data_IF_461223157044
#
_entry.id   IF_461223157044
#
_cell.length_a   1.000
_cell.length_b   1.000
_cell.length_c   1.000
_cell.angle_alpha   90.00
_cell.angle_beta   90.00
_cell.angle_gamma   90.00
#
_symmetry.space_group_name_H-M   'P 1'
#
loop_
_entity.id
_entity.type
_entity.pdbx_description
1 polymer ?
#
# COMPACT_ATOMS: atom_id res chain seq x y z
N UNK A 1 18.08 20.10 -12.05
CA UNK A 1 17.85 18.59 -11.83
C UNK A 1 16.81 18.75 -12.64
N UNK A 2 16.45 17.71 -13.84
CA UNK A 2 14.95 17.75 -14.54
C UNK A 2 14.05 17.35 -13.83
N UNK A 3 12.80 18.24 -13.76
CA UNK A 3 11.57 18.10 -13.46
C UNK A 3 11.16 16.69 -13.36
N UNK A 4 11.15 15.42 -12.83
CA UNK A 4 10.74 14.13 -12.91
C UNK A 4 8.82 14.25 -13.67
N UNK A 5 8.37 13.65 -13.69
CA UNK A 5 7.07 13.46 -14.29
C UNK A 5 6.18 12.83 -13.59
N UNK A 6 6.79 12.43 -12.18
CA UNK A 6 5.77 11.84 -11.16
C UNK A 6 6.81 12.24 -9.95
N UNK A 7 6.13 12.20 -9.09
CA UNK A 7 6.29 12.57 -7.27
C UNK A 7 6.53 11.24 -6.88
N UNK A 8 5.45 10.44 -7.13
CA UNK A 8 5.39 9.03 -6.76
C UNK A 8 4.66 7.90 -7.66
N UNK A 9 5.43 6.87 -8.19
CA UNK A 9 5.25 5.63 -9.23
C UNK A 9 4.86 4.47 -7.92
N UNK A 10 3.76 3.75 -7.99
CA UNK A 10 3.42 2.38 -7.69
C UNK A 10 3.62 1.38 -8.65
N UNK A 11 3.84 0.46 -7.57
CA UNK A 11 3.58 -1.31 -8.53
C UNK A 11 2.52 -2.36 -7.63
N UNK A 12 1.94 -2.40 -8.53
CA UNK A 12 0.61 -3.21 -7.42
C UNK A 12 -0.25 -3.19 -8.51
N UNK A 13 -1.42 -4.90 -7.47
CA UNK A 13 -2.34 -5.18 -8.34
C UNK A 13 -3.76 -4.17 -7.91
N UNK A 14 -4.30 -3.90 -8.82
CA UNK A 14 -5.98 -3.43 -9.19
C UNK A 14 -6.81 -4.19 -8.80
N UNK A 15 -7.50 -4.33 -7.85
CA UNK A 15 -8.69 -5.10 -7.71
C UNK A 15 -10.57 -4.25 -7.82
N UNK A 16 -10.98 -5.15 -7.96
CA UNK A 16 -12.40 -5.18 -8.21
C UNK A 16 -12.66 -5.65 -6.62
N UNK A 17 -13.38 -4.84 -5.27
CA UNK A 17 -14.36 -4.86 -4.71
C UNK A 17 -15.34 -4.72 -5.55
N UNK A 18 -16.30 -6.10 -4.35
CA UNK A 18 -17.73 -5.90 -4.37
C UNK A 18 -18.24 -6.41 -3.03
N UNK A 19 -19.24 -5.50 -2.27
CA UNK A 19 -19.42 -5.30 -0.99
C UNK A 19 -20.78 -5.12 -1.20
N UNK A 20 -22.00 -5.98 -0.83
CA UNK A 20 -23.29 -5.88 -0.30
C UNK A 20 -23.73 -4.51 0.11
N UNK A 21 -24.41 -4.24 -0.11
CA UNK A 21 -25.00 -2.61 0.54
C UNK A 21 -25.15 -2.22 2.18
N UNK A 22 -24.98 -1.63 2.68
CA UNK A 22 -24.99 -1.00 4.68
C UNK A 22 -23.92 -2.39 5.06
N UNK A 23 -24.52 -2.96 5.66
CA UNK A 23 -24.22 -3.99 6.89
C UNK A 23 -25.12 -5.65 6.27
N UNK A 24 -25.68 -5.67 4.80
CA UNK A 24 -26.08 -6.51 4.11
C UNK A 24 -25.37 -7.58 4.32
N UNK A 25 -25.75 -8.94 4.34
CA UNK A 25 -24.35 -10.39 4.18
C UNK A 25 -24.60 -10.78 3.14
N UNK A 26 -22.92 -11.19 2.76
CA UNK A 26 -23.08 -11.63 1.02
C UNK A 26 -24.00 -13.45 0.45
N UNK A 27 -24.24 -13.67 1.89
CA UNK A 27 -25.03 -14.88 1.65
C UNK A 27 -26.38 -14.46 1.48
N UNK A 28 -27.05 -13.48 1.62
CA UNK A 28 -28.45 -13.04 1.91
C UNK A 28 -28.99 -11.81 0.38
N UNK A 29 -27.62 -11.12 0.73
CA UNK A 29 -28.05 -9.88 -0.72
C UNK A 29 -28.15 -10.39 -1.89
N UNK A 30 -28.52 -9.79 -2.77
CA UNK A 30 -28.98 -9.88 -4.36
C UNK A 30 -28.09 -8.99 -5.58
N UNK A 31 -27.38 -7.75 -4.23
CA UNK A 31 -26.96 -6.70 -4.96
C UNK A 31 -25.93 -6.45 -4.67
N UNK A 32 -24.30 -5.78 -5.54
CA UNK A 32 -23.46 -5.52 -5.18
C UNK A 32 -22.72 -4.05 -5.58
N UNK A 33 -22.49 -3.13 -4.37
CA UNK A 33 -21.79 -2.21 -4.90
C UNK A 33 -20.34 -2.13 -5.56
N UNK A 34 -20.09 -1.80 -6.52
CA UNK A 34 -18.90 -2.00 -7.49
C UNK A 34 -17.61 -0.82 -7.07
N UNK A 35 -16.77 -1.32 -6.37
CA UNK A 35 -15.32 -0.35 -6.13
C UNK A 35 -14.23 -0.88 -6.79
N UNK A 36 -13.22 -0.11 -6.94
CA UNK A 36 -11.70 -0.28 -7.49
C UNK A 36 -10.67 -0.43 -6.22
N UNK A 37 -10.04 -1.30 -5.71
CA UNK A 37 -9.03 -0.98 -4.20
C UNK A 37 -7.94 -2.13 -5.17
N UNK A 38 -6.67 -1.73 -4.12
CA UNK A 38 -5.20 -2.04 -4.67
C UNK A 38 -4.39 -1.38 -3.22
N UNK A 39 -3.59 -1.91 -2.51
CA UNK A 39 -2.87 -1.20 -1.61
C UNK A 39 -2.16 -0.44 -2.25
N UNK A 40 -1.40 -0.59 -3.60
CA UNK A 40 -0.26 0.63 -4.35
C UNK A 40 -1.37 1.44 -5.14
N UNK A 41 -2.44 0.77 -5.23
CA UNK A 41 -3.77 2.05 -5.88
C UNK A 41 -4.09 2.76 -4.80
N UNK A 42 -4.63 2.69 -3.66
CA UNK A 42 -4.50 3.42 -2.52
C UNK A 42 -3.67 4.31 -2.41
N UNK A 43 -2.71 4.13 -1.81
CA UNK A 43 -1.39 4.96 -1.79
C UNK A 43 -1.00 6.01 -3.05
N UNK A 44 -1.12 5.27 -4.23
CA UNK A 44 -1.12 6.37 -5.31
C UNK A 44 -2.19 7.56 -5.30
N UNK A 45 -3.32 6.86 -5.46
CA UNK A 45 -4.66 8.05 -5.03
C UNK A 45 -4.64 8.90 -3.62
N UNK A 46 -4.13 8.38 -2.87
CA UNK A 46 -4.17 9.35 -1.45
C UNK A 46 -2.85 10.28 -1.55
N UNK A 47 -2.04 10.22 -1.81
CA UNK A 47 -0.88 10.72 -2.61
C UNK A 47 -1.42 12.13 -3.56
N UNK A 48 -2.56 11.59 -4.88
CA UNK A 48 -2.41 12.34 -5.92
C UNK A 48 -3.60 13.54 -5.36
N UNK A 49 -5.08 12.98 -4.55
CA UNK A 49 -5.54 13.80 -3.20
C UNK A 49 -5.17 14.70 -2.82
N UNK A 50 -4.17 14.60 -2.78
CA UNK A 50 -3.52 15.63 -1.66
C UNK A 50 -2.64 16.61 -2.04
N UNK A 51 -2.39 16.74 -3.69
CA UNK A 51 -1.79 17.34 -4.72
C UNK A 51 -0.19 17.01 -5.26
N UNK A 52 0.09 15.65 -4.94
CA UNK A 52 1.53 15.32 -5.28
C UNK A 52 0.96 14.67 -7.42
N UNK A 53 2.05 14.38 -7.98
CA UNK A 53 1.84 13.69 -9.25
C UNK A 53 2.26 12.05 -9.08
N UNK A 54 0.99 11.31 -9.15
CA UNK A 54 1.36 9.54 -9.24
C UNK A 54 0.79 9.04 -9.98
N UNK A 55 1.20 8.15 -10.21
CA UNK A 55 0.99 6.98 -11.18
C UNK A 55 1.12 5.38 -10.80
N UNK A 56 0.35 4.79 -11.32
CA UNK A 56 0.60 3.26 -10.70
C UNK A 56 0.62 2.61 -11.84
N UNK A 57 1.82 1.22 -11.72
CA UNK A 57 2.30 0.63 -12.51
C UNK A 57 1.52 -0.86 -12.42
N UNK A 58 0.74 -1.24 -13.20
CA UNK A 58 0.48 -2.30 -13.57
C UNK A 58 -0.57 -3.12 -14.50
N UNK A 59 -1.13 -4.52 -14.48
CA UNK A 59 -1.56 -5.29 -15.27
C UNK A 59 -2.61 -5.64 -15.21
N UNK A 60 -3.75 -5.13 -16.49
CA UNK A 60 -5.07 -5.13 -16.36
C UNK A 60 -5.81 -5.87 -17.16
N UNK A 61 -6.76 -6.31 -17.54
CA UNK A 61 -7.54 -7.17 -18.63
C UNK A 61 -7.82 -5.91 -19.58
N UNK A 62 -7.59 -6.26 -21.20
CA UNK A 62 -8.29 -5.36 -21.94
C UNK A 62 -9.74 -5.68 -22.20
N UNK A 63 -10.60 -5.11 -21.40
CA UNK A 63 -12.11 -5.69 -21.04
C UNK A 63 -12.68 -4.78 -20.78
N UNK A 64 -14.05 -4.40 -20.30
CA UNK A 64 -15.10 -3.61 -20.02
C UNK A 64 -15.10 -3.13 -18.07
N UNK A 65 -13.95 -4.36 -17.83
CA UNK A 65 -13.95 -4.32 -16.25
C UNK A 65 -12.62 -3.79 -15.83
N UNK A 66 -11.88 -3.97 -16.96
CA UNK A 66 -9.82 -3.03 -16.89
C UNK A 66 -10.87 -1.62 -17.22
N UNK A 67 -11.90 -1.37 -18.08
CA UNK A 67 -11.96 -0.08 -18.23
C UNK A 67 -12.56 0.08 -17.24
N UNK A 68 -13.54 -0.22 -16.41
CA UNK A 68 -14.26 0.73 -15.00
C UNK A 68 -12.45 1.20 -14.54
N UNK A 69 -12.10 -0.05 -13.96
CA UNK A 69 -10.67 -0.07 -13.54
C UNK A 69 -9.68 1.57 -13.39
N UNK A 70 -9.37 1.06 -14.84
CA UNK A 70 -8.68 2.84 -15.31
C UNK A 70 -9.67 4.24 -15.36
N UNK A 71 -11.27 3.81 -15.22
CA UNK A 71 -11.61 5.05 -15.65
C UNK A 71 -11.82 5.56 -13.30
N UNK A 72 -11.60 4.70 -13.01
CA UNK A 72 -11.14 4.87 -11.30
C UNK A 72 -9.98 5.55 -10.83
N UNK A 73 -9.13 4.74 -11.62
CA UNK A 73 -7.52 5.17 -11.31
C UNK A 73 -7.57 7.07 -12.19
N UNK A 74 -8.05 7.76 -13.32
CA UNK A 74 -8.09 8.62 -13.62
C UNK A 74 -9.27 9.62 -12.92
N UNK A 75 -10.60 8.87 -12.07
CA UNK A 75 -10.97 9.66 -11.39
C UNK A 75 -10.64 10.03 -9.78
N UNK A 76 -9.19 9.44 -9.73
CA UNK A 76 -8.37 9.88 -8.41
C UNK A 76 -7.35 11.06 -9.00
N UNK A 77 -7.05 10.80 -9.87
CA UNK A 77 -6.08 11.75 -10.43
C UNK A 77 -4.70 10.77 -10.73
N UNK A 78 -5.02 9.76 -10.71
CA UNK A 78 -3.60 8.92 -10.76
C UNK A 78 -3.34 8.68 -12.19
N UNK A 79 -1.79 8.99 -12.38
CA UNK A 79 -1.80 8.54 -13.97
C UNK A 79 -1.63 6.90 -14.43
N UNK A 80 -2.33 6.55 -15.75
CA UNK A 80 -2.32 4.92 -16.42
C UNK A 80 -1.10 5.06 -17.17
N UNK A 81 -0.22 5.97 -17.49
CA UNK A 81 0.53 5.66 -18.62
C UNK A 81 1.09 4.62 -18.67
N UNK A 82 1.50 3.83 -17.29
CA UNK A 82 2.44 2.51 -17.05
C UNK A 82 1.51 1.20 -16.75
N UNK A 83 0.03 1.51 -17.20
CA UNK A 83 -0.83 0.45 -17.49
C UNK A 83 -0.92 -0.72 -18.80
N UNK A 84 -0.59 -1.66 -18.23
CA UNK A 84 -0.62 -2.55 -19.46
C UNK A 84 -1.85 -3.63 -19.69
N UNK A 85 -2.25 -3.95 -20.93
CA UNK A 85 -3.22 -4.31 -21.11
C UNK A 85 -3.20 -5.93 -21.38
N UNK A 86 -3.82 -6.57 -21.04
CA UNK A 86 -3.66 -8.08 -21.03
C UNK A 86 -5.07 -8.49 -22.10
N UNK A 87 -4.87 -8.91 -23.00
CA UNK A 87 -5.67 -9.54 -24.21
C UNK A 87 -5.79 -10.47 -24.42
N UNK A 88 -5.54 -11.88 -23.74
CA UNK A 88 -5.28 -13.31 -23.23
C UNK A 88 -6.55 -13.43 -22.91
N UNK A 89 -7.02 -14.84 -23.13
CA UNK A 89 -8.44 -15.59 -23.07
C UNK A 89 -8.57 -15.48 -21.35
N UNK A 90 -8.17 -15.49 -21.15
CA UNK A 90 -7.99 -15.64 -19.77
C UNK A 90 -7.77 -14.55 -18.49
N UNK A 91 -7.46 -13.51 -19.79
CA UNK A 91 -7.23 -11.59 -18.65
C UNK A 91 -8.41 -11.67 -17.78
N UNK A 92 -8.13 -11.20 -16.43
CA UNK A 92 -9.15 -10.87 -15.37
C UNK A 92 -8.64 -9.92 -14.40
N UNK A 93 -9.46 -8.86 -13.86
CA UNK A 93 -9.19 -8.72 -12.37
C UNK A 93 -8.94 -9.81 -11.43
N UNK A 94 -8.28 -9.32 -10.47
CA UNK A 94 -8.81 -9.94 -9.11
C UNK A 94 -9.62 -9.01 -8.43
N UNK A 95 -10.80 -10.19 -7.76
CA UNK A 95 -11.64 -9.49 -7.00
C UNK A 95 -11.66 -10.26 -5.70
N UNK A 96 -12.18 -9.48 -4.52
CA UNK A 96 -12.47 -9.61 -3.46
C UNK A 96 -14.17 -9.25 -3.16
N UNK A 97 -15.06 -9.76 -1.88
CA UNK A 97 -15.85 -9.68 -1.62
C UNK A 97 -15.75 -8.88 -0.18
N UNK A 98 -16.02 -8.04 0.25
CA UNK A 98 -15.84 -7.88 1.42
C UNK A 98 -17.38 -7.39 2.23
N UNK A 99 -17.84 -7.84 2.92
CA UNK A 99 -18.61 -7.92 4.38
C UNK A 99 -18.55 -7.01 5.13
N UNK A 100 -19.07 -5.62 5.83
CA UNK A 100 -19.30 -5.18 6.60
C UNK A 100 -19.57 -5.94 7.92
N UNK A 101 -19.19 -6.00 8.81
CA UNK A 101 -19.66 -5.98 10.17
C UNK A 101 -20.37 -5.24 11.09
N UNK A 102 -20.82 -5.73 11.92
CA UNK A 102 -22.47 -4.85 12.63
C UNK A 102 -22.22 -5.75 13.95
N UNK A 103 -21.83 -5.23 15.30
CA UNK A 103 -21.45 -6.33 16.47
C UNK A 103 -22.55 -7.23 16.82
N UNK A 104 -22.55 -7.92 17.11
CA UNK A 104 -20.84 -8.85 17.80
C UNK A 104 -20.70 -9.48 16.49
N UNK A 105 -21.32 -9.74 15.40
CA UNK A 105 -20.61 -9.62 13.95
C UNK A 105 -19.54 -8.99 13.49
N UNK A 106 -17.90 -10.07 13.42
CA UNK A 106 -16.86 -9.34 12.40
C UNK A 106 -17.25 -9.21 11.07
N UNK A 107 -16.25 -8.19 10.22
CA UNK A 107 -16.31 -8.12 9.02
C UNK A 107 -15.60 -9.59 8.56
N UNK A 108 -16.31 -9.74 7.06
CA UNK A 108 -15.46 -10.51 6.60
C UNK A 108 -14.92 -10.35 5.30
N UNK A 109 -14.02 -10.81 4.41
CA UNK A 109 -13.56 -10.52 3.32
C UNK A 109 -13.11 -11.99 2.44
N UNK A 110 -13.47 -12.22 1.07
CA UNK A 110 -13.30 -13.17 0.41
C UNK A 110 -12.61 -12.70 -0.52
N UNK A 111 -11.47 -13.69 -1.00
CA UNK A 111 -10.69 -13.46 -2.30
C UNK A 111 -11.00 -14.17 -3.10
N UNK A 112 -11.04 -13.90 -4.38
CA UNK A 112 -10.84 -14.60 -5.55
C UNK A 112 -9.61 -13.56 -6.99
N UNK A 113 -8.47 -13.56 -6.17
CA UNK A 113 -7.67 -13.15 -7.31
C UNK A 113 -6.44 -13.77 -7.54
N UNK A 114 -6.10 -15.18 -7.31
CA UNK A 114 -5.42 -16.06 -8.13
C UNK A 114 -5.51 -15.88 -9.72
N UNK A 115 -4.51 -15.99 -10.11
CA UNK A 115 -4.80 -15.99 -11.97
C UNK A 115 -5.07 -14.62 -12.37
N UNK A 116 -4.83 -13.65 -11.47
CA UNK A 116 -5.28 -12.23 -12.46
C UNK A 116 -3.99 -11.80 -13.16
N UNK A 117 -4.70 -10.74 -14.10
CA UNK A 117 -3.33 -10.58 -15.25
C UNK A 117 -2.68 -9.99 -14.30
N UNK A 118 -2.63 -8.79 -13.21
CA UNK A 118 -1.50 -9.12 -12.40
C UNK A 118 -0.60 -9.61 -12.03
N UNK A 119 -0.42 -10.94 -11.85
CA UNK A 119 0.25 -12.11 -11.37
C UNK A 119 1.31 -12.33 -12.62
N UNK A 120 1.25 -12.40 -14.08
CA UNK A 120 1.54 -12.25 -15.36
C UNK A 120 2.91 -10.93 -15.88
N UNK A 121 2.82 -9.89 -14.74
CA UNK A 121 3.50 -8.61 -15.23
C UNK A 121 4.95 -9.25 -15.18
N UNK A 122 5.11 -8.58 -16.47
CA UNK A 122 7.24 -8.48 -16.82
C UNK A 122 7.52 -7.24 -16.91
N UNK A 123 9.02 -7.44 -16.08
CA UNK A 123 9.50 -6.21 -16.45
C UNK A 123 9.89 -6.06 -17.71
N UNK A 124 9.83 -6.65 -18.77
CA UNK A 124 10.41 -6.62 -20.53
C UNK A 124 9.00 -5.94 -20.81
N UNK A 125 7.96 -5.54 -20.09
CA UNK A 125 6.76 -4.40 -20.78
C UNK A 125 6.83 -3.26 -20.11
N UNK A 126 8.03 -2.79 -19.77
CA UNK A 126 8.24 -1.26 -19.63
C UNK A 126 9.62 -1.21 -19.99
N UNK A 127 9.79 0.17 -21.05
CA UNK A 127 11.18 0.85 -20.84
C UNK A 127 11.81 1.72 -20.09
N UNK A 128 13.07 1.65 -20.33
CA UNK A 128 14.04 1.95 -19.12
C UNK A 128 14.11 3.48 -18.97
N UNK A 129 13.04 4.21 -19.69
CA UNK A 129 12.75 5.46 -19.24
C UNK A 129 11.91 5.61 -18.32
N UNK A 130 11.31 4.98 -17.25
CA UNK A 130 10.80 4.47 -15.99
C UNK A 130 11.32 4.71 -15.37
N UNK A 131 12.64 4.42 -15.26
CA UNK A 131 13.55 4.29 -14.06
C UNK A 131 13.88 5.75 -13.44
N UNK A 132 13.74 6.57 -14.30
CA UNK A 132 13.98 8.12 -14.59
C UNK A 132 13.01 8.80 -14.26
N UNK A 133 11.57 8.70 -13.97
CA UNK A 133 10.67 8.97 -14.41
C UNK A 133 9.61 9.74 -12.95
N UNK A 134 10.25 9.07 -11.88
CA UNK A 134 9.49 9.49 -10.68
C UNK A 134 10.44 9.90 -9.50
N UNK A 135 10.35 9.94 -8.39
CA UNK A 135 10.83 11.03 -7.21
C UNK A 135 11.11 9.49 -6.48
N UNK A 136 9.97 9.44 -6.66
CA UNK A 136 10.05 7.47 -5.22
C UNK A 136 8.93 6.88 -6.12
N UNK A 137 9.66 5.32 -5.67
CA UNK A 137 8.71 4.08 -5.81
C UNK A 137 8.41 3.37 -4.77
N UNK A 138 6.82 2.87 -4.76
CA UNK A 138 6.52 2.38 -3.72
C UNK A 138 5.41 0.87 -4.21
N UNK A 139 6.16 0.17 -3.31
CA UNK A 139 5.19 -1.30 -3.74
C UNK A 139 5.45 -1.90 -1.86
N UNK A 140 5.18 -3.48 -2.36
CA UNK A 140 4.51 -3.58 -0.77
C UNK A 140 4.65 -5.35 -0.91
N UNK A 141 5.01 -5.97 0.08
CA UNK A 141 4.85 -7.08 0.10
C UNK A 141 3.44 -8.29 -0.08
N UNK A 142 2.57 -7.56 -0.47
CA UNK A 142 1.76 -8.35 -1.12
C UNK A 142 1.85 -8.21 -2.59
N UNK A 143 2.31 -6.81 -3.00
CA UNK A 143 2.70 -7.51 -4.41
C UNK A 143 3.73 -8.40 -5.27
N UNK A 144 4.55 -8.64 -3.83
CA UNK A 144 5.90 -9.31 -3.78
C UNK A 144 5.27 -11.39 -3.76
N UNK A 145 3.94 -10.99 -2.81
CA UNK A 145 3.61 -12.42 -2.62
C UNK A 145 2.71 -12.97 -3.95
N UNK A 146 2.45 -12.44 -5.17
CA UNK A 146 1.15 -12.58 -5.97
C UNK A 146 1.68 -13.87 -6.68
N UNK A 147 2.63 -13.84 -7.13
CA UNK A 147 3.46 -14.34 -8.04
C UNK A 147 4.87 -14.78 -8.36
N UNK A 148 5.28 -15.79 -8.67
CA UNK A 148 6.88 -15.65 -8.86
C UNK A 148 7.18 -14.55 -9.88
N UNK A 149 6.81 -14.21 -11.28
CA UNK A 149 6.52 -12.87 -11.57
C UNK A 149 6.66 -11.56 -11.14
N UNK A 150 5.21 -11.72 -10.71
CA UNK A 150 5.26 -10.22 -9.54
C UNK A 150 6.81 -10.50 -8.75
N UNK A 151 7.16 -11.13 -7.92
CA UNK A 151 8.14 -11.03 -7.01
C UNK A 151 9.37 -10.53 -8.04
N UNK A 152 9.98 -11.27 -9.14
CA UNK A 152 10.65 -11.18 -9.65
C UNK A 152 10.98 -9.49 -10.32
N UNK A 153 9.83 -9.44 -10.95
CA UNK A 153 9.29 -8.11 -11.61
C UNK A 153 9.80 -6.94 -10.46
N UNK A 154 9.15 -7.27 -9.33
CA UNK A 154 9.24 -5.70 -8.36
C UNK A 154 10.30 -5.74 -7.55
N UNK A 155 11.25 -7.06 -7.64
CA UNK A 155 12.93 -7.18 -6.78
C UNK A 155 13.27 -5.89 -7.70
N UNK A 156 13.59 -6.34 -9.43
CA UNK A 156 14.25 -5.89 -10.45
C UNK A 156 13.83 -4.43 -10.44
N UNK A 157 12.35 -4.28 -10.28
CA UNK A 157 12.55 -2.91 -10.44
C UNK A 157 13.14 -2.20 -9.17
N UNK A 158 12.76 -2.70 -7.99
CA UNK A 158 13.42 -1.84 -6.90
C UNK A 158 14.84 -1.48 -7.16
N UNK A 159 15.32 -2.33 -7.84
CA UNK A 159 17.01 -2.43 -7.70
C UNK A 159 17.15 -1.18 -8.64
N UNK A 160 16.61 -1.00 -10.24
CA UNK A 160 16.66 -0.40 -11.45
C UNK A 160 15.85 1.29 -10.81
N UNK A 161 15.45 1.12 -10.23
CA UNK A 161 14.75 2.56 -10.06
C UNK A 161 15.93 3.11 -8.61
N UNK A 162 16.34 2.26 -7.72
CA UNK A 162 17.63 2.47 -6.28
C UNK A 162 18.71 3.14 -7.63
N UNK A 163 18.92 2.55 -8.15
CA UNK A 163 20.15 2.49 -8.79
C UNK A 163 20.48 4.31 -9.83
N UNK A 164 19.25 4.71 -10.38
CA UNK A 164 18.64 5.75 -11.18
C UNK A 164 18.45 7.11 -9.38
N UNK A 165 19.11 6.51 -8.76
CA UNK A 165 18.49 7.59 -7.20
C UNK A 165 17.28 8.12 -6.96
N UNK A 166 16.41 7.01 -7.34
CA UNK A 166 15.18 7.26 -6.94
C UNK A 166 14.72 6.85 -5.40
N UNK A 167 13.53 7.48 -4.32
CA UNK A 167 13.35 6.58 -3.71
C UNK A 167 12.87 5.74 -3.36
N UNK A 168 13.39 4.77 -2.32
CA UNK A 168 12.44 3.42 -2.17
C UNK A 168 11.27 3.09 -1.14
N UNK A 169 10.39 3.10 -1.26
CA UNK A 169 9.70 3.48 -0.02
C UNK A 169 8.70 1.78 -0.24
N UNK A 170 8.48 1.07 0.92
CA UNK A 170 8.33 -0.34 1.00
C UNK A 170 7.08 -0.95 1.97
N UNK A 171 5.65 -1.48 1.88
CA UNK A 171 4.98 -1.91 3.09
C UNK A 171 5.29 -3.14 3.19
N UNK A 172 5.59 -3.96 3.95
CA UNK A 172 5.64 -5.15 4.65
C UNK A 172 4.55 -5.86 4.22
N UNK A 173 2.96 -4.86 4.43
CA UNK A 173 1.61 -5.46 4.88
C UNK A 173 1.57 -6.89 4.57
N UNK A 174 2.14 -7.11 5.39
CA UNK A 174 2.09 -8.96 5.56
C UNK A 174 1.29 -9.53 5.61
N UNK A 175 0.26 -10.67 4.76
CA UNK A 175 -0.38 -11.48 4.13
C UNK A 175 -0.27 -12.43 4.17
N UNK A 176 -0.94 -13.75 5.63
CA UNK A 176 -0.82 -15.26 5.32
C UNK A 176 -1.39 -15.88 4.54
N UNK A 177 -2.26 -15.77 3.87
CA UNK A 177 -2.76 -16.07 3.04
C UNK A 177 -2.37 -16.29 1.78
N UNK A 178 -1.29 -15.70 1.52
CA UNK A 178 -0.63 -15.03 0.30
C UNK A 178 1.12 -15.94 0.43
N UNK A 179 1.55 -15.65 1.49
CA UNK A 179 2.91 -16.36 1.62
C UNK A 179 3.47 -16.81 3.10
N UNK A 180 4.29 -17.66 3.39
CA UNK A 180 4.29 -17.71 4.90
C UNK A 180 5.57 -16.62 5.31
N UNK A 181 5.50 -16.86 6.71
CA UNK A 181 6.60 -16.02 7.08
C UNK A 181 8.34 -15.95 7.09
N UNK A 182 7.96 -17.29 7.28
CA UNK A 182 9.62 -17.57 6.35
C UNK A 182 10.18 -16.84 4.98
N UNK A 183 8.92 -17.11 3.74
CA UNK A 183 9.44 -16.73 2.24
C UNK A 183 8.99 -15.29 2.51
N UNK A 184 8.48 -15.02 3.35
CA UNK A 184 8.07 -13.49 3.27
C UNK A 184 9.04 -12.74 3.90
N UNK A 185 10.04 -13.27 4.82
CA UNK A 185 11.27 -12.78 5.75
C UNK A 185 12.44 -12.81 4.91
N UNK A 186 12.52 -14.12 4.35
CA UNK A 186 13.75 -14.16 2.95
C UNK A 186 13.48 -13.42 1.99
N UNK A 187 12.62 -13.00 1.53
CA UNK A 187 11.78 -11.71 0.34
C UNK A 187 12.51 -10.14 0.75
N UNK A 188 12.06 -10.33 1.63
CA UNK A 188 12.06 -8.87 2.53
C UNK A 188 13.15 -8.00 3.09
N UNK A 189 14.15 -9.69 3.63
CA UNK A 189 15.53 -9.01 3.68
C UNK A 189 16.07 -8.76 2.68
N UNK A 190 16.34 -9.53 1.32
CA UNK A 190 16.81 -9.20 0.42
C UNK A 190 16.67 -7.90 -0.26
N UNK A 191 15.95 -7.36 -0.08
CA UNK A 191 15.22 -6.34 -0.60
C UNK A 191 15.54 -4.61 0.47
N UNK A 192 15.52 -5.37 1.69
CA UNK A 192 15.57 -4.03 2.96
C UNK A 192 17.20 -3.25 2.32
N UNK A 193 18.15 -3.72 1.55
CA UNK A 193 19.38 -2.76 0.99
C UNK A 193 19.14 -1.45 0.45
N UNK A 194 17.89 -1.58 -0.39
CA UNK A 194 17.72 -0.47 -1.39
C UNK A 194 16.72 0.47 -0.72
N UNK A 195 15.51 -0.31 0.80
CA UNK A 195 15.17 0.61 1.06
C UNK A 195 15.21 1.69 1.33
N UNK A 196 14.46 2.96 1.52
CA UNK A 196 14.96 3.79 2.38
C UNK A 196 13.96 4.45 3.16
N UNK A 197 12.40 3.93 2.62
CA UNK A 197 11.43 3.96 3.64
C UNK A 197 10.43 2.98 3.95
N UNK A 198 10.60 2.89 5.16
CA UNK A 198 9.64 1.16 5.19
C UNK A 198 8.89 1.38 6.23
N UNK A 199 7.83 0.65 6.43
CA UNK A 199 6.35 0.71 6.50
C UNK A 199 6.57 -0.66 7.12
N UNK A 200 6.33 -0.54 8.90
CA UNK A 200 6.24 -2.06 9.38
C UNK A 200 5.71 -1.97 10.83
N UNK A 201 4.26 -2.45 10.60
CA UNK A 201 3.77 -2.89 12.22
C UNK A 201 4.53 -3.35 13.48
N UNK A 202 4.36 -3.13 14.64
CA UNK A 202 5.28 -4.11 15.94
C UNK A 202 5.27 -5.54 15.32
N UNK A 203 3.54 -6.07 15.05
CA UNK A 203 3.13 -7.13 14.99
C UNK A 203 3.99 -7.74 14.05
N UNK A 204 4.07 -7.08 12.86
CA UNK A 204 4.44 -7.99 11.64
C UNK A 204 6.28 -7.78 11.88
N UNK A 205 6.50 -6.87 12.53
CA UNK A 205 8.24 -7.25 12.65
C UNK A 205 8.50 -7.88 13.57
N UNK A 206 7.98 -8.29 14.55
CA UNK A 206 7.79 -9.62 15.59
C UNK A 206 7.58 -10.93 14.73
N UNK A 207 6.30 -11.28 14.39
CA UNK A 207 6.11 -12.52 13.80
C UNK A 207 6.77 -12.88 12.06
N UNK A 208 7.86 -11.56 11.77
CA UNK A 208 7.91 -12.27 10.44
C UNK A 208 9.33 -12.13 10.69
N UNK A 209 10.40 -10.80 11.37
CA UNK A 209 11.50 -10.98 11.65
C UNK A 209 11.81 -11.15 12.33
N UNK A 210 11.21 -11.75 13.51
CA UNK A 210 11.68 -12.47 14.87
C UNK A 210 11.98 -11.21 15.89
N UNK A 211 11.77 -10.16 15.43
CA UNK A 211 12.17 -9.03 16.16
C UNK A 211 11.87 -8.71 17.60
N UNK A 212 12.17 -8.03 18.78
CA UNK A 212 12.23 -8.29 20.26
C UNK A 212 12.33 -6.55 20.67
N UNK A 213 11.75 -6.57 21.72
CA UNK A 213 11.71 -5.04 22.57
C UNK A 213 10.72 -4.01 22.10
N UNK A 214 10.19 -2.81 22.30
CA UNK A 214 9.28 -1.77 21.74
C UNK A 214 9.18 -1.54 20.71
N UNK A 215 9.08 -0.98 20.21
CA UNK A 215 8.34 -0.30 19.08
C UNK A 215 9.35 0.73 18.01
N UNK A 216 9.94 1.22 19.34
CA UNK A 216 11.02 2.28 19.31
C UNK A 216 12.48 1.50 19.49
N UNK A 217 12.56 0.38 20.13
CA UNK A 217 13.94 -0.63 19.82
C UNK A 217 14.36 -1.51 18.55
N UNK A 218 13.36 -1.71 18.27
CA UNK A 218 12.70 -2.05 16.90
C UNK A 218 12.68 -1.70 15.13
N UNK A 219 12.15 -0.32 15.60
CA UNK A 219 12.58 0.90 14.65
C UNK A 219 14.35 0.70 14.88
N UNK A 220 15.18 1.17 15.65
CA UNK A 220 16.63 1.61 15.91
C UNK A 220 17.15 0.03 15.49
N UNK A 221 16.73 -0.84 15.69
CA UNK A 221 17.30 -2.53 15.11
C UNK A 221 17.42 -2.60 13.69
N UNK A 222 15.93 -1.96 13.14
CA UNK A 222 15.98 -2.37 11.78
C UNK A 222 16.99 -1.10 10.98
N UNK A 223 17.09 0.05 11.40
CA UNK A 223 18.13 1.07 11.18
C UNK A 223 19.44 1.04 11.22
N UNK A 224 19.73 0.49 12.21
CA UNK A 224 21.18 -0.85 12.55
C UNK A 224 21.43 -1.50 11.43
N UNK A 225 20.55 -2.36 11.03
CA UNK A 225 21.24 -3.52 9.90
C UNK A 225 21.05 -3.01 8.29
N UNK A 226 20.31 -2.39 8.02
CA UNK A 226 19.92 -1.53 6.91
C UNK A 226 19.92 0.00 7.17
N UNK A 227 20.31 0.28 5.60
CA UNK A 227 20.73 1.66 5.14
C UNK A 227 19.07 2.53 5.47
N UNK A 228 17.84 2.02 6.02
CA UNK A 228 16.87 2.64 5.93
C UNK A 228 16.49 4.43 6.52
N UNK A 229 16.43 5.53 5.76
CA UNK A 229 16.00 6.70 6.65
C UNK A 229 14.96 6.83 7.05
N UNK A 230 13.96 5.84 6.99
CA UNK A 230 12.91 6.79 7.76
C UNK A 230 12.08 5.45 8.02
N UNK A 231 11.53 5.01 9.00
CA UNK A 231 10.82 4.08 9.66
C UNK A 231 9.41 4.58 10.33
N UNK A 232 8.93 3.64 9.85
CA UNK A 232 6.82 4.33 10.12
C UNK A 232 5.96 3.00 10.66
N UNK A 233 5.47 3.38 11.65
CA UNK A 233 4.72 2.16 12.44
C UNK A 233 3.65 2.73 12.99
N UNK A 234 2.48 2.02 12.48
CA UNK A 234 1.05 2.44 12.92
C UNK A 234 0.81 1.72 14.06
N UNK A 235 -0.15 2.23 15.14
CA UNK A 235 -0.68 2.23 16.09
C UNK A 235 -2.03 2.23 16.10
N UNK A 236 -2.89 0.79 16.31
CA UNK A 236 -4.76 0.65 16.33
C UNK A 236 -5.08 0.10 17.92
N UNK A 237 -6.12 1.16 18.28
CA UNK A 237 -6.43 0.42 19.70
C UNK A 237 -8.19 -0.13 18.87
N UNK A 238 -8.57 -1.53 19.06
CA UNK A 238 -9.73 -1.16 19.13
C UNK A 238 -10.79 -1.64 20.03
N UNK A 239 -11.41 -0.57 20.16
CA UNK A 239 -12.52 -0.72 21.25
C UNK A 239 -13.95 -0.76 21.12
N UNK A 240 -14.38 -1.12 19.88
CA UNK A 240 -15.23 -1.48 19.10
C UNK A 240 -15.26 -2.11 17.86
N UNK A 241 -16.06 -3.07 17.04
CA UNK A 241 -16.03 -2.55 15.61
C UNK A 241 -16.12 -1.52 14.87
N UNK A 242 -16.89 -0.25 15.36
CA UNK A 242 -17.26 0.55 15.07
C UNK A 242 -16.30 2.17 15.63
N UNK A 243 -15.71 1.96 16.78
CA UNK A 243 -15.12 2.27 17.42
C UNK A 243 -13.56 2.17 17.49
N UNK A 244 -12.41 3.07 17.02
CA UNK A 244 -11.18 3.17 16.98
C UNK A 244 -10.49 3.96 17.25
N UNK A 245 -8.93 3.78 17.82
CA UNK A 245 -8.25 4.94 18.30
C UNK A 245 -6.72 4.68 17.25
N UNK A 246 -6.22 5.58 16.80
CA UNK A 246 -5.20 5.44 15.91
C UNK A 246 -4.27 6.25 15.88
N UNK A 247 -2.90 6.37 15.78
CA UNK A 247 -1.39 6.66 15.94
C UNK A 247 -0.25 6.07 15.34
N UNK A 248 0.74 6.79 15.30
CA UNK A 248 1.73 6.41 14.86
C UNK A 248 2.82 6.05 15.09
N UNK A 249 4.07 5.88 14.86
CA UNK A 249 5.56 6.62 15.42
C UNK A 249 5.98 6.58 13.91
N UNK A 250 7.41 7.47 14.03
CA UNK A 250 8.22 7.67 12.87
C UNK A 250 9.30 7.79 13.22
N UNK A 251 9.94 7.14 12.96
CA UNK A 251 11.84 7.03 12.90
C UNK A 251 12.39 7.41 11.85
N UNK A 252 13.49 9.08 12.24
CA UNK A 252 14.37 9.03 11.28
C UNK A 252 15.63 8.92 11.44
N UNK A 253 16.04 7.72 10.99
CA UNK A 253 17.35 7.12 11.62
C UNK A 253 18.41 7.86 11.29
N UNK A 254 18.56 8.87 10.35
CA UNK A 254 19.95 9.54 10.11
C UNK A 254 19.89 10.95 11.34
N UNK A 255 18.62 11.61 11.76
CA UNK A 255 18.65 12.39 12.95
C UNK A 255 18.31 11.68 14.64
N UNK A 256 18.20 10.14 14.18
CA UNK A 256 18.27 9.16 15.58
C UNK A 256 16.73 10.04 16.42
N UNK A 257 15.97 10.51 15.64
CA UNK A 257 14.81 11.02 16.55
C UNK A 257 13.52 10.23 16.11
N UNK A 258 13.07 10.34 17.18
CA UNK A 258 11.89 9.44 16.84
C UNK A 258 10.72 10.88 16.80
N UNK A 259 9.56 10.77 15.94
CA UNK A 259 8.43 11.65 16.11
C UNK A 259 7.13 10.88 16.46
N UNK A 260 5.97 11.33 17.30
CA UNK A 260 4.68 11.11 17.72
C UNK A 260 4.22 11.92 18.35
N UNK A 261 2.64 11.75 18.02
CA UNK A 261 1.51 13.14 18.47
C UNK A 261 0.72 12.06 18.74
N UNK A 262 -0.65 12.97 19.68
CA UNK A 262 -1.51 12.49 20.18
C UNK A 262 -2.31 11.69 19.58
N UNK A 263 -3.24 10.70 19.86
CA UNK A 263 -3.66 9.37 18.90
C UNK A 263 -5.11 10.50 18.17
N UNK A 264 -5.51 10.05 17.03
CA UNK A 264 -7.19 10.08 17.02
C UNK A 264 -7.96 9.16 17.77
N UNK A 265 -8.71 9.73 18.38
CA UNK A 265 -9.53 9.04 19.27
C UNK A 265 -11.15 8.91 19.24
N UNK A 266 -11.70 7.71 19.51
CA UNK A 266 -13.14 7.42 19.02
C UNK A 266 -13.46 7.81 17.49
N UNK A 267 -12.32 6.84 16.64
CA UNK A 267 -13.03 7.04 15.61
C UNK A 267 -14.25 6.34 14.92
N UNK A 268 -15.09 7.33 14.62
CA UNK A 268 -16.27 6.08 13.87
C UNK A 268 -16.22 5.78 13.05
N UNK A 269 -16.16 4.09 12.68
CA UNK A 269 -15.37 3.47 11.59
C UNK A 269 -16.38 2.90 10.72
N UNK A 270 -16.86 3.73 9.63
CA UNK A 270 -17.64 3.24 8.73
C UNK A 270 -17.17 2.35 7.21
N UNK A 271 -15.59 2.18 7.23
CA UNK A 271 -15.14 1.19 6.22
C UNK A 271 -13.69 1.62 6.74
N UNK A 272 -12.94 0.51 7.18
CA UNK A 272 -11.79 0.39 7.61
C UNK A 272 -10.70 0.48 6.53
N UNK A 273 -11.14 -0.88 5.52
CA UNK A 273 -10.21 -1.21 4.23
C UNK A 273 -9.37 0.32 3.57
N UNK A 274 -8.06 0.32 3.83
CA UNK A 274 -7.26 0.93 2.88
C UNK A 274 -6.89 1.85 3.99
N UNK A 275 -7.14 1.90 5.36
CA UNK A 275 -6.65 2.66 6.24
C UNK A 275 -5.52 2.85 6.64
N UNK A 276 -4.66 1.54 6.30
CA UNK A 276 -3.03 1.39 6.36
C UNK A 276 -2.43 2.15 4.89
N UNK A 277 -3.09 1.79 3.86
CA UNK A 277 -2.36 2.32 2.36
C UNK A 277 -2.96 4.28 2.82
N UNK A 278 -3.63 4.62 2.86
CA UNK A 278 -4.02 5.99 3.48
C UNK A 278 -2.80 6.65 4.52
N UNK A 279 -2.64 5.66 5.41
CA UNK A 279 -1.52 6.50 6.02
C UNK A 279 -0.38 6.49 5.65
N UNK A 280 -0.09 5.44 4.16
CA UNK A 280 1.46 5.33 4.02
C UNK A 280 0.92 6.43 2.92
N UNK A 281 0.41 6.63 2.11
CA UNK A 281 0.21 7.85 1.17
C UNK A 281 0.13 9.30 2.01
N UNK A 282 -0.01 9.24 3.26
CA UNK A 282 -0.04 10.90 4.24
C UNK A 282 1.42 11.26 4.63
N UNK A 283 2.14 9.53 5.05
CA UNK A 283 3.56 9.54 5.12
C UNK A 283 4.30 9.86 4.01
N UNK A 284 3.92 9.45 3.16
CA UNK A 284 4.77 9.97 1.72
C UNK A 284 3.95 11.35 1.08
N UNK A 285 3.20 11.24 0.98
CA UNK A 285 2.74 13.12 0.91
C UNK A 285 3.78 13.77 1.80
N UNK A 286 3.91 14.18 3.00
CA UNK A 286 4.32 14.88 3.71
C UNK A 286 6.06 14.14 3.68
N UNK A 287 6.77 13.58 3.71
CA UNK A 287 8.29 13.60 3.03
C UNK A 287 8.66 13.91 1.67
N UNK A 288 7.78 13.79 0.82
CA UNK A 288 8.12 14.59 -0.92
C UNK A 288 7.80 15.64 -1.04
N UNK A 289 6.52 16.24 0.06
CA UNK A 289 6.25 17.87 -0.53
C UNK A 289 7.22 18.66 -0.62
N UNK A 290 7.32 20.13 -1.09
CA UNK A 290 8.51 21.10 -1.07
C UNK A 290 9.25 21.33 0.22
N UNK A 291 8.49 21.19 1.63
CA UNK A 291 8.76 21.95 2.86
C UNK A 291 8.85 20.59 3.90
N UNK A 292 9.18 19.05 2.92
CA UNK A 292 8.34 17.89 3.61
C UNK A 292 9.67 17.58 4.84
N UNK A 293 8.74 16.51 5.29
CA UNK A 293 9.95 15.87 6.51
C UNK A 293 9.06 15.34 7.91
N UNK A 294 9.76 14.17 8.47
CA UNK A 294 9.33 13.26 9.67
C UNK A 294 7.94 14.00 10.27
N UNK A 295 8.09 15.18 10.73
CA UNK A 295 6.58 15.43 11.68
C UNK A 295 5.30 15.90 10.39
N UNK A 296 5.92 16.47 9.30
CA UNK A 296 4.86 16.71 8.27
C UNK A 296 4.37 15.32 8.18
N UNK A 297 5.28 14.40 7.89
CA UNK A 297 4.78 12.96 7.50
C UNK A 297 4.18 11.86 8.47
N UNK A 298 4.26 12.43 9.78
CA UNK A 298 3.64 11.91 11.00
C UNK A 298 1.98 12.57 10.92
N UNK A 299 1.82 13.68 10.88
CA UNK A 299 0.36 14.57 10.66
C UNK A 299 -0.67 13.74 9.68
N UNK A 300 0.14 13.93 8.37
CA UNK A 300 -0.85 14.00 7.04
C UNK A 300 -0.93 12.44 7.14
N UNK A 301 -0.24 11.51 8.30
CA UNK A 301 -0.09 9.75 7.70
C UNK A 301 -1.33 9.73 8.86
N UNK A 302 -1.47 10.40 10.31
CA UNK A 302 -2.46 10.34 10.89
C UNK A 302 -4.10 10.67 10.64
N UNK A 303 -3.68 11.64 10.29
CA UNK A 303 -4.77 12.36 9.75
C UNK A 303 -5.65 11.60 8.75
N UNK A 304 -4.91 11.24 7.64
CA UNK A 304 -5.38 10.25 6.05
C UNK A 304 -6.42 9.26 6.60
N UNK A 305 -5.03 8.14 7.61
CA UNK A 305 -5.68 6.76 8.01
C UNK A 305 -6.90 7.05 8.77
N UNK A 306 -6.93 8.76 9.52
CA UNK A 306 -8.33 8.77 10.61
C UNK A 306 -9.49 8.92 9.58
N UNK A 307 -9.07 9.90 8.78
CA UNK A 307 -10.51 10.52 7.72
C UNK A 307 -10.78 9.35 6.72
N UNK A 308 -9.69 8.40 6.29
CA UNK A 308 -10.09 7.02 5.72
C UNK A 308 -11.37 6.15 6.62
N UNK A 309 -11.29 5.77 7.53
CA UNK A 309 -12.27 4.91 8.44
C UNK A 309 -13.69 5.89 8.67
N UNK A 310 -13.65 6.82 8.48
CA UNK A 310 -15.17 7.48 8.14
C UNK A 310 -15.46 7.40 7.22
N UNK A 311 -15.10 6.96 5.92
CA UNK A 311 -16.01 7.19 4.74
C UNK A 311 -15.97 5.59 4.09
N UNK A 312 -17.57 5.72 3.51
CA UNK A 312 -16.85 4.18 2.55
C UNK A 312 -16.11 3.76 1.50
N UNK A 313 -15.47 3.07 1.06
CA UNK A 313 -15.36 2.94 -0.25
C UNK A 313 -13.05 2.61 -0.32
#
# INVERSE_FOLDING_TARGET
>A
MKKKAFDLLTLGEILLRLSPPDNERIVRGETFQKQVGGAELNVASGVSLLGLRSGIISRIPDSSIGMFAKNKIRFCGVSDDYLVYDTGKDARLGVYYYENGAYPRKPGVVYDRQHSSMTRIDIDEFDDSIYESTRCFHTSGITLALSEECRKTGVEMIKRFKEKGTLISFDVNFRLNLWSGEEARKCIEGILPYVDIFFCSEDTARLTFGKEGNVKEIMESFAAEYPISVIASTQRTVLSPKIHNFTSVIYNAKAKKFYEEKPYENIEVVDRIGSGDAYCSGVLYGLLREDGGCASALRYGNASSAAKNTIPG
#
